data_IF_963636959364
#
_entry.id   IF_963636959364
#
_cell.length_a   1.000
_cell.length_b   1.000
_cell.length_c   1.000
_cell.angle_alpha   90.00
_cell.angle_beta   90.00
_cell.angle_gamma   90.00
#
_symmetry.space_group_name_H-M   'P 1'
#
loop_
_entity.id
_entity.type
_entity.pdbx_description
1 polymer ?
#
# COMPACT_ATOMS: atom_id res chain seq x y z
N UNK A 1 -9.03 7.10 1.44
CA UNK A 1 -9.16 5.95 2.38
C UNK A 1 -8.61 6.11 3.85
N UNK A 2 -8.83 6.86 5.00
CA UNK A 2 -7.69 7.56 5.59
C UNK A 2 -8.24 6.42 7.21
N UNK A 3 -7.52 6.18 7.94
CA UNK A 3 -8.04 5.44 9.24
C UNK A 3 -8.29 6.87 9.97
N UNK A 4 -9.12 6.40 11.01
CA UNK A 4 -9.10 7.46 12.22
C UNK A 4 -7.99 6.98 12.89
N UNK A 5 -7.19 8.03 13.80
CA UNK A 5 -5.72 8.12 14.48
C UNK A 5 -6.60 8.73 15.55
N UNK A 6 -6.09 8.00 16.97
CA UNK A 6 -6.21 8.96 18.25
C UNK A 6 -5.42 9.86 17.99
N UNK A 7 -5.35 11.48 19.25
CA UNK A 7 -4.34 12.46 19.05
C UNK A 7 -2.97 11.75 19.48
N UNK A 8 -2.93 10.99 20.32
CA UNK A 8 -1.44 10.39 20.38
C UNK A 8 -0.86 10.03 18.95
N UNK A 9 -1.58 9.22 18.09
CA UNK A 9 -1.05 9.11 16.98
C UNK A 9 -0.68 9.97 15.61
N UNK A 10 -1.79 10.95 16.06
CA UNK A 10 -1.70 11.97 15.40
C UNK A 10 -0.49 13.06 15.76
N UNK A 11 -0.14 13.09 16.96
CA UNK A 11 0.83 13.96 17.47
C UNK A 11 2.24 12.95 16.31
N UNK A 12 2.09 11.75 16.90
CA UNK A 12 3.25 10.70 16.20
C UNK A 12 3.20 10.66 14.59
N UNK A 13 1.85 11.36 14.38
CA UNK A 13 2.13 10.98 12.69
C UNK A 13 2.64 12.54 12.12
N UNK A 14 2.41 13.82 12.77
CA UNK A 14 3.18 14.80 12.52
C UNK A 14 4.65 15.16 12.64
N UNK A 15 5.29 14.25 13.65
CA UNK A 15 6.50 14.07 13.85
C UNK A 15 7.28 13.26 13.35
N UNK A 16 6.87 12.35 12.31
CA UNK A 16 7.23 11.12 11.50
C UNK A 16 7.29 11.15 10.03
N UNK A 17 8.64 11.98 9.57
CA UNK A 17 8.31 11.53 7.66
C UNK A 17 8.37 10.34 7.63
N UNK A 18 7.57 10.25 6.45
CA UNK A 18 7.24 9.18 5.97
C UNK A 18 8.01 8.44 4.74
N UNK A 19 8.29 9.62 4.05
CA UNK A 19 9.44 9.62 2.72
C UNK A 19 10.82 9.14 3.44
N UNK A 20 11.04 7.82 2.71
CA UNK A 20 12.58 7.00 3.39
C UNK A 20 13.97 7.96 2.58
N UNK A 21 13.23 8.75 1.94
CA UNK A 21 14.67 9.28 0.66
C UNK A 21 14.88 10.31 1.73
N UNK A 22 14.16 10.92 2.60
CA UNK A 22 14.39 12.33 2.99
C UNK A 22 15.38 11.72 4.48
N UNK A 23 14.69 10.76 4.73
CA UNK A 23 15.56 10.40 6.27
C UNK A 23 16.94 9.78 6.22
N UNK A 24 17.97 11.06 5.85
CA UNK A 24 19.31 10.31 5.38
C UNK A 24 20.37 10.49 6.66
N UNK A 25 19.69 11.53 7.74
CA UNK A 25 21.05 11.94 9.02
C UNK A 25 20.56 10.85 9.74
N UNK A 26 21.62 10.27 10.64
CA UNK A 26 21.85 9.22 11.55
C UNK A 26 20.54 9.38 12.86
N UNK A 27 20.64 10.67 13.53
CA UNK A 27 19.90 10.95 14.08
C UNK A 27 18.55 11.02 13.82
N UNK A 28 18.19 12.06 13.00
CA UNK A 28 17.12 11.72 12.57
C UNK A 28 16.50 10.37 12.46
N UNK A 29 17.44 9.53 11.32
CA UNK A 29 17.04 8.11 11.54
C UNK A 29 16.52 7.53 13.15
N UNK A 30 17.17 7.52 13.78
CA UNK A 30 17.07 7.05 15.41
C UNK A 30 15.94 7.40 15.54
N UNK A 31 15.12 8.81 15.66
CA UNK A 31 14.37 9.55 15.99
C UNK A 31 13.07 8.86 15.20
N UNK A 32 13.16 9.18 14.07
CA UNK A 32 12.00 8.80 12.84
C UNK A 32 11.76 6.98 13.31
N UNK A 33 12.67 5.86 13.26
CA UNK A 33 12.62 4.52 13.76
C UNK A 33 11.53 4.26 14.91
N UNK A 34 11.92 5.16 16.18
CA UNK A 34 10.88 5.00 16.98
C UNK A 34 9.94 5.37 17.00
N UNK A 35 9.13 6.64 16.41
CA UNK A 35 8.30 7.45 16.17
C UNK A 35 7.34 6.30 15.51
N UNK A 36 7.68 5.69 14.48
CA UNK A 36 7.65 4.65 13.28
C UNK A 36 7.21 3.35 14.35
N UNK A 37 7.90 3.10 14.61
CA UNK A 37 7.79 1.94 15.28
C UNK A 37 6.38 1.71 16.71
N UNK A 38 6.46 3.06 17.72
CA UNK A 38 5.32 3.26 18.82
C UNK A 38 4.29 3.02 17.92
N UNK A 39 3.81 4.13 16.62
CA UNK A 39 2.83 4.40 15.61
C UNK A 39 2.26 2.81 15.70
N UNK A 40 3.22 2.18 14.89
CA UNK A 40 2.59 1.00 14.32
C UNK A 40 1.83 -0.09 15.44
N UNK A 41 2.39 -0.22 16.04
CA UNK A 41 2.15 -1.14 17.47
C UNK A 41 0.80 -0.43 17.99
N UNK A 42 0.74 0.65 18.16
CA UNK A 42 -0.65 1.70 18.84
C UNK A 42 -1.75 1.23 17.35
N UNK A 43 -1.37 1.50 16.30
CA UNK A 43 -2.21 0.92 15.55
C UNK A 43 -3.04 -0.45 15.28
N UNK A 44 -1.84 -1.65 15.58
CA UNK A 44 -1.93 -3.15 15.22
C UNK A 44 -2.83 -3.54 16.69
N UNK A 45 -2.54 -2.81 17.95
CA UNK A 45 -3.08 -3.18 19.15
C UNK A 45 -4.34 -2.83 19.08
N UNK A 46 -5.09 -1.69 18.93
CA UNK A 46 -6.56 -1.22 18.76
C UNK A 46 -7.23 -1.95 17.26
N UNK A 47 -6.18 -2.81 16.44
CA UNK A 47 -6.80 -3.53 14.98
C UNK A 47 -7.33 -2.26 14.37
N UNK A 48 -6.45 -1.34 14.29
CA UNK A 48 -6.66 0.66 13.46
C UNK A 48 -6.73 0.00 11.89
N UNK A 49 -5.47 -0.56 11.40
CA UNK A 49 -5.09 -1.15 10.12
C UNK A 49 -6.40 -2.02 9.44
N UNK A 50 -6.69 -1.73 8.40
CA UNK A 50 -7.95 -2.48 7.62
C UNK A 50 -6.80 -3.93 7.60
N UNK A 51 -7.76 -5.33 7.70
CA UNK A 51 -7.23 -6.37 7.34
C UNK A 51 -6.37 -6.83 5.99
N UNK A 52 -7.12 -6.12 5.00
CA UNK A 52 -7.00 -5.83 3.53
C UNK A 52 -5.44 -5.28 3.22
N UNK A 53 -5.39 -4.20 4.31
CA UNK A 53 -4.02 -3.77 3.93
C UNK A 53 -3.10 -4.51 4.71
N UNK A 54 -3.53 -4.71 5.89
CA UNK A 54 -2.41 -6.15 6.41
C UNK A 54 -1.71 -7.39 5.22
N UNK A 55 -3.04 -7.95 4.72
CA UNK A 55 -2.63 -8.77 3.66
C UNK A 55 -1.78 -8.52 2.98
N UNK A 56 -1.72 -7.14 2.23
CA UNK A 56 -0.41 -6.81 1.57
C UNK A 56 0.78 -6.66 2.03
N UNK A 57 0.85 -7.08 3.29
CA UNK A 57 1.92 -7.02 3.90
C UNK A 57 2.83 -8.26 4.17
N UNK A 58 1.64 -9.22 4.90
CA UNK A 58 1.95 -9.90 5.71
C UNK A 58 1.39 -11.51 4.46
N UNK A 59 1.25 -11.47 3.44
CA UNK A 59 0.03 -12.52 2.57
C UNK A 59 0.96 -12.82 1.65
N UNK A 60 1.76 -13.74 1.26
CA UNK A 60 2.87 -13.86 0.00
C UNK A 60 1.72 -13.73 -1.30
N UNK A 61 0.20 -14.01 -1.67
CA UNK A 61 -0.47 -14.10 -2.52
C UNK A 61 -0.76 -12.37 -3.13
N UNK A 62 0.03 -11.40 -1.93
CA UNK A 62 0.01 -9.98 -2.68
C UNK A 62 0.85 -9.23 -2.71
N UNK A 63 2.09 -10.46 -2.77
CA UNK A 63 3.38 -9.78 -3.37
C UNK A 63 3.75 -10.37 -5.04
N UNK A 64 4.08 -9.47 -5.89
CA UNK A 64 4.84 -9.62 -7.17
C UNK A 64 6.21 -9.96 -6.80
N UNK A 65 6.82 -10.51 -8.50
CA UNK A 65 7.92 -10.74 -8.75
C UNK A 65 8.85 -11.80 -7.98
N UNK A 66 9.72 -12.58 -8.81
CA UNK A 66 10.35 -14.19 -8.73
C UNK A 66 10.72 -14.18 -7.15
N UNK A 67 11.03 -13.24 -6.21
CA UNK A 67 11.23 -13.47 -5.00
C UNK A 67 9.99 -14.09 -4.60
N UNK A 68 10.03 -15.60 -3.56
CA UNK A 68 8.61 -15.44 -3.36
C UNK A 68 8.64 -15.41 -1.40
N UNK A 69 7.52 -15.22 -1.03
CA UNK A 69 6.97 -15.46 -0.07
C UNK A 69 6.40 -13.68 0.34
N UNK A 70 5.96 -13.21 1.68
CA UNK A 70 5.39 -11.98 1.51
C UNK A 70 6.48 -10.94 1.60
N UNK A 71 5.70 -9.81 1.68
CA UNK A 71 6.68 -8.18 2.01
C UNK A 71 7.80 -8.49 3.44
N UNK A 72 6.88 -9.14 4.30
CA UNK A 72 7.05 -9.33 5.64
C UNK A 72 8.68 -10.59 5.60
N UNK A 73 8.01 -11.28 4.61
CA UNK A 73 9.20 -12.25 4.43
C UNK A 73 10.54 -11.92 4.04
N UNK A 74 10.69 -10.89 3.53
CA UNK A 74 12.13 -9.62 3.03
C UNK A 74 12.85 -9.81 3.86
N UNK A 75 12.10 -8.71 4.98
CA UNK A 75 12.83 -8.57 6.03
C UNK A 75 13.26 -9.67 7.42
N UNK A 76 12.21 -10.26 7.54
CA UNK A 76 13.27 -12.10 7.67
C UNK A 76 13.67 -12.38 7.63
N UNK A 77 14.35 -12.84 6.04
CA UNK A 77 15.50 -13.47 4.94
C UNK A 77 16.65 -12.27 5.61
N UNK A 78 16.29 -10.64 5.69
CA UNK A 78 17.71 -10.03 6.13
C UNK A 78 17.98 -10.21 7.91
N UNK A 79 17.61 -11.33 8.41
CA UNK A 79 17.61 -11.26 9.58
C UNK A 79 16.78 -10.18 10.73
N UNK A 80 15.73 -9.57 10.02
CA UNK A 80 15.04 -8.67 10.69
C UNK A 80 13.39 -9.66 11.42
N UNK A 81 13.37 -9.42 12.86
CA UNK A 81 12.51 -9.54 13.15
C UNK A 81 11.52 -8.09 13.33
N UNK A 82 9.92 -8.83 14.08
CA UNK A 82 9.20 -7.87 13.78
C UNK A 82 9.43 -6.56 14.11
N UNK A 83 10.31 -6.19 15.43
CA UNK A 83 10.48 -5.14 15.94
C UNK A 83 11.87 -4.10 15.51
N UNK A 84 12.29 -4.89 14.73
CA UNK A 84 13.55 -4.45 13.97
C UNK A 84 12.73 -3.89 12.49
N UNK A 85 11.49 -5.20 11.72
CA UNK A 85 11.13 -4.13 10.66
C UNK A 85 10.39 -3.47 10.52
N UNK A 86 9.77 -2.90 11.86
CA UNK A 86 8.55 -1.82 12.28
C UNK A 86 9.51 -0.43 12.56
N UNK A 87 10.92 -0.63 12.67
CA UNK A 87 11.62 0.75 12.54
C UNK A 87 12.61 0.85 11.74
N UNK A 88 12.69 -0.35 10.41
CA UNK A 88 13.06 -0.14 9.72
C UNK A 88 12.67 0.99 8.51
N UNK A 89 13.88 1.72 7.68
CA UNK A 89 13.49 2.92 6.83
C UNK A 89 12.29 2.66 5.84
N UNK A 90 12.81 1.38 4.86
CA UNK A 90 12.15 0.50 4.07
C UNK A 90 10.78 -0.01 4.52
N UNK A 91 10.48 0.03 5.83
CA UNK A 91 9.05 -0.20 6.34
C UNK A 91 8.07 0.75 5.91
N UNK A 92 8.68 2.58 5.80
CA UNK A 92 7.92 3.49 6.15
C UNK A 92 6.46 3.89 4.92
N UNK A 93 7.50 3.20 3.37
CA UNK A 93 6.54 3.26 2.59
C UNK A 93 4.76 2.39 2.73
N UNK A 94 5.27 1.13 3.52
CA UNK A 94 4.01 0.05 4.42
C UNK A 94 3.49 1.14 5.10
N UNK A 95 4.08 1.70 6.07
CA UNK A 95 3.34 2.52 7.04
C UNK A 95 2.15 3.46 6.43
N UNK A 96 2.75 3.81 5.42
CA UNK A 96 1.91 4.80 4.74
C UNK A 96 0.94 4.36 3.75
N UNK A 97 0.98 3.22 3.46
CA UNK A 97 -0.11 2.59 2.70
C UNK A 97 -0.97 2.03 4.24
N UNK A 98 -1.01 1.89 5.03
CA UNK A 98 -1.98 1.76 6.61
C UNK A 98 -2.56 3.02 6.78
N UNK A 99 -1.68 3.59 6.61
CA UNK A 99 -2.69 4.94 7.03
C UNK A 99 -3.55 5.65 6.08
N UNK A 100 -3.16 5.90 5.22
CA UNK A 100 -3.52 6.58 3.89
C UNK A 100 -4.34 5.90 2.62
N UNK A 101 -3.73 4.38 2.70
CA UNK A 101 -3.97 3.29 1.59
C UNK A 101 -3.51 3.82 0.38
N UNK A 102 -3.80 4.01 -1.28
CA UNK A 102 -3.06 4.27 -2.12
C UNK A 102 -2.99 5.42 -2.41
N UNK A 103 -1.97 5.85 -2.68
CA UNK A 103 -0.70 7.49 -2.96
C UNK A 103 -1.18 7.58 -4.74
N UNK A 104 -3.02 7.57 -4.95
CA UNK A 104 -3.02 8.07 -6.41
C UNK A 104 -3.83 9.35 -6.64
N UNK A 105 -3.66 10.14 -7.28
CA UNK A 105 -4.52 11.77 -7.26
C UNK A 105 -5.85 11.18 -7.32
N UNK A 106 -6.85 12.03 -6.56
CA UNK A 106 -8.29 11.99 -6.08
C UNK A 106 -8.93 11.67 -7.78
N UNK A 107 -8.80 12.38 -9.07
CA UNK A 107 -9.37 12.18 -9.90
C UNK A 107 -9.30 10.77 -10.76
N UNK A 108 -8.30 9.76 -10.44
CA UNK A 108 -7.92 8.60 -10.59
C UNK A 108 -8.84 7.93 -9.50
N UNK A 109 -8.60 8.27 -8.21
CA UNK A 109 -9.39 7.32 -7.18
C UNK A 109 -10.41 7.37 -7.59
N UNK A 110 -11.12 8.35 -7.61
CA UNK A 110 -12.53 8.69 -8.16
C UNK A 110 -12.78 7.71 -9.19
N UNK A 111 -12.83 7.78 -10.16
CA UNK A 111 -12.89 7.36 -11.11
C UNK A 111 -12.67 5.92 -11.33
N UNK A 112 -11.84 5.26 -10.85
CA UNK A 112 -11.53 3.94 -10.45
C UNK A 112 -12.40 3.07 -9.48
N UNK A 113 -12.58 3.93 -8.64
CA UNK A 113 -13.46 3.12 -7.58
C UNK A 113 -15.10 3.59 -7.88
N UNK A 114 -15.20 4.31 -8.98
CA UNK A 114 -16.99 4.01 -9.63
C UNK A 114 -16.91 3.09 -10.53
N UNK A 115 -15.55 2.85 -11.37
CA UNK A 115 -16.27 1.16 -12.38
C UNK A 115 -15.84 0.20 -11.39
N UNK A 116 -14.97 0.61 -10.24
CA UNK A 116 -15.50 -1.01 -9.51
C UNK A 116 -16.76 -1.20 -8.96
N UNK A 117 -17.29 -0.14 -8.37
CA UNK A 117 -18.90 0.04 -8.12
C UNK A 117 -20.00 -0.32 -9.12
N UNK A 118 -19.89 0.12 -10.08
CA UNK A 118 -20.29 -0.41 -11.22
C UNK A 118 -20.61 -1.90 -11.89
N UNK A 119 -19.37 -2.15 -11.15
CA UNK A 119 -18.93 -4.31 -11.23
C UNK A 119 -20.22 -4.80 -9.97
N UNK A 120 -21.00 -3.96 -9.43
CA UNK A 120 -22.10 -4.59 -8.43
C UNK A 120 -21.26 -4.79 -6.86
N UNK A 121 -21.34 -5.90 -6.52
CA UNK A 121 -20.76 -6.85 -4.93
C UNK A 121 -19.98 -7.34 -5.08
N UNK A 122 -19.63 -7.86 -6.32
CA UNK A 122 -18.36 -8.91 -6.84
C UNK A 122 -17.90 -8.54 -7.84
N UNK A 123 -16.54 -8.33 -7.60
CA UNK A 123 -15.38 -8.29 -9.42
C UNK A 123 -15.91 -9.51 -9.66
N UNK A 124 -16.15 -10.12 -11.21
CA UNK A 124 -15.90 -11.32 -11.63
C UNK A 124 -14.71 -11.06 -12.38
N UNK A 125 -14.33 -12.14 -12.96
CA UNK A 125 -13.19 -12.34 -14.01
C UNK A 125 -13.42 -11.43 -15.22
N UNK A 126 -14.40 -10.87 -15.79
CA UNK A 126 -14.80 -10.75 -17.07
C UNK A 126 -15.02 -8.92 -16.28
N UNK A 127 -15.70 -8.46 -15.35
CA UNK A 127 -14.93 -7.20 -14.48
C UNK A 127 -13.87 -6.86 -14.37
N UNK A 128 -12.79 -7.45 -14.29
CA UNK A 128 -11.12 -7.57 -14.26
C UNK A 128 -10.65 -6.81 -15.63
N UNK A 129 -11.21 -7.55 -16.74
CA UNK A 129 -10.96 -7.07 -17.91
C UNK A 129 -11.27 -5.45 -18.26
N UNK A 130 -12.54 -5.41 -17.36
CA UNK A 130 -13.01 -4.06 -18.03
C UNK A 130 -12.24 -2.98 -17.21
N UNK A 131 -11.64 -3.33 -16.13
CA UNK A 131 -11.32 -2.73 -14.75
C UNK A 131 -9.94 -2.43 -15.26
N UNK A 132 -8.89 -3.74 -15.99
CA UNK A 132 -7.67 -3.60 -16.36
C UNK A 132 -7.70 -2.45 -17.28
N UNK A 133 -8.34 -2.57 -18.48
CA UNK A 133 -8.40 -1.36 -18.98
C UNK A 133 -8.81 0.19 -18.96
N UNK A 134 -9.85 0.58 -18.11
CA UNK A 134 -9.94 1.55 -17.05
C UNK A 134 -8.38 1.69 -16.41
N UNK A 135 -7.90 1.31 -15.76
CA UNK A 135 -6.43 1.47 -15.17
C UNK A 135 -5.81 2.02 -16.24
N UNK A 136 -5.53 1.23 -17.29
CA UNK A 136 -4.40 1.93 -18.33
C UNK A 136 -4.87 2.94 -19.03
N UNK A 137 -5.76 3.23 -19.45
CA UNK A 137 -6.25 4.81 -19.71
C UNK A 137 -6.38 5.67 -18.42
N UNK A 138 -6.45 5.27 -17.30
CA UNK A 138 -5.98 6.69 -16.27
C UNK A 138 -4.31 6.47 -15.92
N UNK A 139 -3.84 5.45 -15.89
CA UNK A 139 -2.21 5.85 -16.11
C UNK A 139 -1.57 6.57 -16.98
N UNK A 140 -2.21 5.94 -18.26
CA UNK A 140 -1.10 6.61 -19.28
C UNK A 140 -1.59 8.60 -19.99
N UNK A 141 -2.73 8.86 -18.75
CA UNK A 141 -3.33 10.61 -18.64
C UNK A 141 -2.24 10.98 -17.36
N UNK A 142 -2.08 10.04 -16.22
CA UNK A 142 -1.43 10.49 -15.11
C UNK A 142 0.20 10.75 -14.97
N UNK A 143 0.53 10.40 -16.09
CA UNK A 143 2.26 11.01 -15.68
C UNK A 143 2.90 10.43 -14.53
N UNK A 144 2.75 8.98 -13.99
CA UNK A 144 3.45 8.52 -12.60
C UNK A 144 4.00 7.68 -13.56
N UNK A 145 5.12 6.77 -12.37
CA UNK A 145 6.40 6.45 -13.11
C UNK A 145 5.66 4.93 -13.21
N UNK A 146 5.95 4.09 -14.18
CA UNK A 146 4.99 2.67 -13.96
C UNK A 146 4.99 1.68 -12.79
N UNK A 147 5.94 1.59 -12.32
CA UNK A 147 5.94 0.46 -10.95
C UNK A 147 5.41 1.18 -10.00
N UNK A 148 5.38 2.16 -9.65
CA UNK A 148 4.82 3.29 -9.03
C UNK A 148 2.77 3.37 -9.42
N UNK A 149 2.74 3.71 -10.61
CA UNK A 149 1.20 3.32 -10.68
C UNK A 149 1.07 2.39 -10.56
N UNK A 150 1.15 1.05 -10.72
CA UNK A 150 1.39 -0.75 -10.77
C UNK A 150 0.91 -0.66 -9.31
N UNK A 151 1.58 -0.63 -8.61
CA UNK A 151 1.66 -0.84 -7.52
C UNK A 151 0.69 -0.18 -6.57
N UNK A 152 0.16 0.95 -6.83
CA UNK A 152 -0.89 1.83 -6.57
C UNK A 152 -2.03 1.30 -6.55
N UNK A 153 -2.34 1.13 -7.93
CA UNK A 153 -3.67 0.65 -8.70
C UNK A 153 -4.20 -0.82 -7.87
N UNK A 154 -2.58 -1.72 -7.57
CA UNK A 154 -3.53 -2.60 -6.99
C UNK A 154 -3.33 -2.39 -5.43
N UNK A 155 -3.06 -1.46 -4.69
CA UNK A 155 -3.29 -1.47 -3.52
C UNK A 155 -4.78 -0.73 -3.59
N UNK A 156 -4.87 0.62 -4.33
CA UNK A 156 -6.56 0.85 -4.87
C UNK A 156 -7.33 -0.25 -4.31
N UNK A 157 -7.20 -1.45 -5.76
CA UNK A 157 -7.96 -2.48 -6.05
C UNK A 157 -8.54 -2.95 -4.29
N UNK A 158 -7.27 -3.91 -4.06
CA UNK A 158 -7.45 -4.41 -2.48
C UNK A 158 -8.60 -3.17 -1.43
N UNK A 159 -8.15 -2.13 -1.56
CA UNK A 159 -8.77 -1.23 -0.42
C UNK A 159 -10.16 -1.27 -0.84
N UNK A 160 -10.38 -1.49 -1.94
CA UNK A 160 -12.07 -1.53 -2.74
C UNK A 160 -12.45 -3.02 -2.63
N UNK A 161 -11.76 -4.00 -2.05
CA UNK A 161 -12.53 -5.33 -1.61
C UNK A 161 -11.98 -6.52 -2.91
N UNK A 162 -11.42 -6.05 -4.08
CA UNK A 162 -11.01 -6.95 -5.24
C UNK A 162 -10.09 -7.99 -4.91
N UNK A 163 -9.91 -9.60 -5.21
CA UNK A 163 -9.53 -10.07 -4.70
C UNK A 163 -7.90 -9.90 -5.19
N UNK A 164 -7.58 -11.00 -4.47
CA UNK A 164 -5.47 -10.31 -4.68
C UNK A 164 -5.62 -11.26 -6.48
N UNK A 165 -6.30 -11.89 -6.81
CA UNK A 165 -6.16 -12.73 -8.48
C UNK A 165 -6.26 -11.33 -9.40
N UNK A 166 -7.70 -10.79 -9.28
CA UNK A 166 -8.24 -9.65 -10.20
C UNK A 166 -7.35 -7.97 -10.05
N UNK A 167 -6.71 -7.80 -8.50
CA UNK A 167 -5.90 -7.04 -8.27
C UNK A 167 -4.61 -7.29 -9.37
N UNK A 168 -4.08 -8.05 -9.18
CA UNK A 168 -2.84 -8.53 -9.87
C UNK A 168 -2.77 -8.48 -11.60
N UNK A 169 -4.11 -9.03 -11.75
CA UNK A 169 -4.38 -8.36 -13.36
C UNK A 169 -4.41 -7.21 -13.49
N UNK A 170 -5.16 -6.05 -12.80
CA UNK A 170 -5.22 -4.89 -13.09
C UNK A 170 -3.62 -4.23 -12.77
N UNK A 171 -2.67 -4.88 -12.06
CA UNK A 171 -1.08 -4.46 -11.92
C UNK A 171 -0.36 -4.70 -13.10
N UNK A 172 -0.74 -5.76 -13.44
CA UNK A 172 -0.21 -6.05 -14.67
C UNK A 172 -0.70 -5.60 -16.04
N UNK A 173 -1.58 -5.08 -16.02
CA UNK A 173 -2.25 -4.44 -17.01
C UNK A 173 -1.44 -3.22 -17.44
N UNK A 174 -1.49 -2.11 -16.06
CA UNK A 174 -0.89 -0.90 -16.08
C UNK A 174 1.09 -0.93 -16.15
N UNK A 175 1.78 -2.22 -15.97
CA UNK A 175 3.23 -2.91 -15.73
C UNK A 175 3.04 -2.94 -17.64
N UNK A 176 1.86 -3.28 -18.43
CA UNK A 176 2.09 -3.99 -19.52
C UNK A 176 1.44 -2.46 -20.67
N UNK A 177 0.86 -1.79 -20.27
CA UNK A 177 0.26 -0.46 -20.78
C UNK A 177 1.73 0.27 -20.98
N UNK A 178 1.98 0.19 -22.38
CA UNK A 178 3.35 1.43 -22.85
C UNK A 178 2.59 2.57 -23.04
#
# INVERSE_FOLDING_TARGET
MQIELTQKEQEWLSNLELDQSKVTDHDDWKRNSEIAAALTKSLLDRKAVPAQRLKYFLDPNYRTGRMKGSRFDIFKRNGRDFEETIRHNNFLKHLRYFLFGANLPEPIVSSFSQAIKDCGEYVSSGDAYDLSRKARTLYRQSGLEREFAADEFFKLSIDLGVSASEAMSIRKAVIDAR
#
